data_IF_595770841323
#
_entry.id   IF_595770841323
#
_cell.length_a   1.000
_cell.length_b   1.000
_cell.length_c   1.000
_cell.angle_alpha   90.00
_cell.angle_beta   90.00
_cell.angle_gamma   90.00
#
_symmetry.space_group_name_H-M   'P 1'
#
loop_
_entity.id
_entity.type
_entity.pdbx_description
1 polymer ?
#
# COMPACT_ATOMS: atom_id res chain seq x y z
N UNK A 1 -5.94 -7.87 50.35
CA UNK A 1 -5.27 -8.13 49.38
C UNK A 1 -5.89 -9.01 48.80
N UNK A 2 -6.92 -8.71 47.47
CA UNK A 2 -7.00 -7.35 46.47
C UNK A 2 -8.78 -7.41 45.98
N UNK A 3 -9.11 -6.07 45.58
CA UNK A 3 -9.75 -6.36 44.96
C UNK A 3 -11.10 -5.20 44.70
N UNK A 4 -10.33 -3.54 44.77
CA UNK A 4 -10.88 -2.16 44.63
C UNK A 4 -9.87 -1.30 43.53
N UNK A 5 -9.50 -2.25 41.99
CA UNK A 5 -9.20 -1.80 41.08
C UNK A 5 -10.88 -1.34 40.41
N UNK A 6 -11.23 -0.42 40.81
CA UNK A 6 -12.05 0.42 40.56
C UNK A 6 -12.46 0.55 38.83
N UNK A 7 -13.80 0.43 38.76
CA UNK A 7 -13.94 -0.08 37.27
C UNK A 7 -13.95 1.18 36.20
N UNK A 8 -14.14 2.36 37.07
CA UNK A 8 -13.76 3.19 36.37
C UNK A 8 -12.55 3.91 35.81
N UNK A 9 -11.26 3.04 36.63
CA UNK A 9 -10.30 3.12 36.70
C UNK A 9 -9.74 1.99 35.53
N UNK A 10 -9.96 0.84 35.43
CA UNK A 10 -10.07 0.02 34.68
C UNK A 10 -10.70 0.70 33.13
N UNK A 11 -11.73 1.01 32.62
CA UNK A 11 -11.93 1.79 31.73
C UNK A 11 -10.96 2.60 31.50
N UNK A 12 -10.78 3.65 31.96
CA UNK A 12 -9.63 4.96 31.83
C UNK A 12 -8.53 3.79 31.01
N UNK A 13 -7.89 3.10 31.67
CA UNK A 13 -6.79 2.20 31.42
C UNK A 13 -6.97 1.42 30.22
N UNK A 14 -8.27 1.05 29.86
CA UNK A 14 -8.26 0.42 28.58
C UNK A 14 -8.52 0.90 27.51
N UNK A 15 -9.32 2.58 27.42
CA UNK A 15 -9.48 3.64 26.34
C UNK A 15 -7.52 4.15 25.91
N UNK A 16 -6.69 4.48 27.20
CA UNK A 16 -5.34 4.77 27.05
C UNK A 16 -4.94 3.50 26.00
N UNK A 17 -4.99 2.45 26.92
CA UNK A 17 -4.29 1.43 26.07
C UNK A 17 -4.52 1.72 24.70
N UNK A 18 -5.63 1.82 23.75
CA UNK A 18 -6.68 1.47 22.76
C UNK A 18 -5.50 2.78 21.94
N UNK A 19 -5.77 3.78 22.84
CA UNK A 19 -5.18 5.33 22.13
C UNK A 19 -4.20 5.26 21.64
N UNK A 20 -3.26 4.48 22.54
CA UNK A 20 -1.76 4.32 22.16
C UNK A 20 -0.82 3.47 21.56
N UNK A 21 -1.83 2.33 21.09
CA UNK A 21 -1.82 1.43 20.03
C UNK A 21 -2.22 1.77 18.56
N UNK A 22 -3.06 2.78 19.01
CA UNK A 22 -3.84 3.08 17.50
C UNK A 22 -2.60 4.25 17.27
N UNK A 23 -2.29 4.70 18.01
CA UNK A 23 -1.11 6.12 18.16
C UNK A 23 0.38 5.50 17.61
N UNK A 24 0.58 4.17 17.24
CA UNK A 24 1.48 3.53 16.39
C UNK A 24 0.86 3.28 15.04
N UNK A 25 -0.25 3.51 14.30
CA UNK A 25 -1.16 3.93 13.18
C UNK A 25 -1.50 2.54 12.75
N UNK A 26 -2.18 2.16 12.50
CA UNK A 26 -2.53 1.95 10.74
C UNK A 26 -2.18 3.08 10.50
N UNK A 27 -0.56 3.53 9.38
CA UNK A 27 -0.73 4.48 8.81
C UNK A 27 -1.52 4.78 7.49
N UNK A 28 -2.13 5.65 6.97
CA UNK A 28 -3.05 5.34 5.84
C UNK A 28 -1.84 5.67 4.99
N UNK A 29 -1.10 4.79 4.71
CA UNK A 29 0.02 4.74 3.77
C UNK A 29 -1.01 4.88 2.52
N UNK A 30 -0.50 5.54 1.59
CA UNK A 30 -1.03 5.53 0.44
C UNK A 30 -1.22 4.75 -0.40
N UNK A 31 -2.22 3.44 -0.85
CA UNK A 31 -2.46 2.25 -0.95
C UNK A 31 -1.54 2.08 -2.50
N UNK A 32 -0.70 1.15 -2.24
CA UNK A 32 -0.26 1.03 -3.69
C UNK A 32 -0.91 0.90 -5.08
N UNK A 33 -1.71 1.32 -5.10
CA UNK A 33 -3.05 1.28 -5.62
C UNK A 33 -2.87 2.73 -6.86
N UNK A 34 -1.57 2.83 -7.41
CA UNK A 34 -0.90 3.35 -8.20
C UNK A 34 0.41 3.00 -8.74
N UNK A 35 0.69 1.82 -8.52
CA UNK A 35 1.50 0.39 -9.45
C UNK A 35 1.42 0.53 -10.81
N UNK A 36 2.38 0.95 -11.92
CA UNK A 36 1.65 0.86 -13.32
C UNK A 36 1.16 -0.65 -13.82
N UNK A 37 0.59 -1.23 -12.92
CA UNK A 37 0.41 -2.54 -13.59
C UNK A 37 1.15 -3.50 -13.79
N UNK A 38 0.62 -4.44 -14.19
CA UNK A 38 1.28 -5.45 -14.59
C UNK A 38 2.11 -5.12 -16.27
N UNK A 39 3.35 -5.73 -16.68
CA UNK A 39 3.61 -5.28 -17.59
C UNK A 39 3.25 -5.49 -19.10
N UNK A 40 1.89 -6.58 -19.26
CA UNK A 40 1.22 -6.84 -20.11
C UNK A 40 0.10 -5.61 -20.50
N UNK A 41 -0.89 -5.54 -19.21
CA UNK A 41 -1.92 -4.06 -18.66
C UNK A 41 -1.26 -2.80 -19.10
N UNK A 42 -0.07 -3.05 -18.92
CA UNK A 42 0.53 -1.46 -19.51
C UNK A 42 0.97 -1.62 -20.86
N UNK A 43 1.26 -2.64 -21.19
CA UNK A 43 1.64 -2.57 -22.74
C UNK A 43 0.36 -2.83 -23.79
N UNK A 44 -0.97 -3.73 -23.37
CA UNK A 44 -2.02 -3.31 -23.84
C UNK A 44 -2.48 -2.15 -24.09
N UNK A 45 -2.88 -1.47 -22.80
CA UNK A 45 -3.01 0.24 -23.05
C UNK A 45 -2.55 0.52 -24.01
N UNK A 46 -1.13 0.87 -23.99
CA UNK A 46 -0.37 1.37 -25.14
C UNK A 46 -0.98 1.14 -26.61
N UNK A 47 -1.27 0.03 -27.09
CA UNK A 47 -1.38 -0.38 -28.06
C UNK A 47 -2.61 0.03 -28.61
N UNK A 48 -3.61 -0.60 -27.50
CA UNK A 48 -5.40 0.90 -27.77
C UNK A 48 -5.49 2.14 -27.51
N UNK A 49 -4.31 2.65 -27.54
CA UNK A 49 -4.28 4.17 -27.76
C UNK A 49 -3.44 4.58 -28.71
N UNK A 50 -2.85 3.78 -29.44
CA UNK A 50 -2.48 3.27 -30.59
C UNK A 50 -0.61 3.99 -30.52
N UNK A 51 -0.20 3.45 -29.38
CA UNK A 51 1.23 3.50 -29.45
C UNK A 51 2.04 1.98 -29.28
N UNK A 52 3.18 2.40 -29.31
CA UNK A 52 4.02 1.20 -29.82
C UNK A 52 4.25 0.40 -28.96
N UNK A 53 4.57 -0.91 -28.44
CA UNK A 53 4.02 -2.02 -27.91
C UNK A 53 5.64 -1.82 -26.87
N UNK A 54 5.86 -1.69 -25.44
CA UNK A 54 7.21 -2.13 -25.34
C UNK A 54 8.35 -3.14 -25.41
N UNK A 55 7.66 -3.82 -25.60
CA UNK A 55 8.62 -5.16 -25.65
C UNK A 55 9.53 -5.24 -27.15
N UNK A 56 8.80 -4.61 -28.22
CA UNK A 56 8.91 -4.72 -29.72
C UNK A 56 10.13 -3.14 -29.66
N UNK A 57 9.80 -2.14 -28.54
CA UNK A 57 10.85 -0.98 -28.83
C UNK A 57 11.51 -1.16 -28.39
N UNK A 58 11.95 -2.12 -26.84
CA UNK A 58 13.06 -2.92 -26.95
C UNK A 58 13.67 -3.55 -27.66
N UNK A 59 13.50 -4.72 -28.32
CA UNK A 59 14.60 -5.48 -29.38
C UNK A 59 14.99 -4.54 -30.41
N UNK A 60 14.30 -3.28 -30.87
CA UNK A 60 14.98 -2.51 -31.80
C UNK A 60 16.21 -1.34 -30.74
N UNK A 61 16.34 -1.70 -29.78
CA UNK A 61 17.59 -0.74 -29.51
C UNK A 61 18.93 -2.00 -28.96
N UNK A 62 19.26 -3.06 -29.56
CA UNK A 62 20.30 -3.60 -29.81
C UNK A 62 20.83 -3.23 -30.64
N UNK A 63 21.24 -2.53 -31.14
CA UNK A 63 23.06 -2.25 -31.69
C UNK A 63 23.32 -3.92 -32.13
N UNK A 64 23.04 -4.51 -33.06
CA UNK A 64 24.18 -5.63 -33.41
C UNK A 64 25.34 -5.22 -33.27
N UNK A 65 26.60 -6.04 -32.68
CA UNK A 65 27.75 -5.94 -32.50
C UNK A 65 28.44 -6.52 -33.72
#
# INVERSE_FOLDING_TARGET
>A
MTSEIDEEKLLSVAIVAVLSSASEGDSISASSSRGRGNPWSMDHRRVLIGRRNLFRARSRRSTTR
#
